data_IF_623369663914
#
_entry.id   IF_623369663914
#
_cell.length_a   1.000
_cell.length_b   1.000
_cell.length_c   1.000
_cell.angle_alpha   90.00
_cell.angle_beta   90.00
_cell.angle_gamma   90.00
#
_symmetry.space_group_name_H-M   'P 1'
#
loop_
_entity.id
_entity.type
_entity.pdbx_description
1 polymer ?
#
# COMPACT_ATOMS: atom_id res chain seq x y z
N UNK A 1 16.68 -20.19 -11.50
CA UNK A 1 15.43 -21.61 -11.27
C UNK A 1 14.42 -20.95 -11.22
N UNK A 2 13.96 -20.53 -12.83
CA UNK A 2 12.07 -20.09 -13.12
C UNK A 2 11.36 -21.23 -12.83
N UNK A 3 10.57 -20.94 -12.26
CA UNK A 3 9.01 -22.18 -11.88
C UNK A 3 8.28 -21.99 -13.58
N UNK A 4 7.74 -23.17 -13.81
CA UNK A 4 6.48 -22.89 -14.94
C UNK A 4 5.55 -22.39 -14.67
N UNK A 5 5.47 -21.67 -15.18
CA UNK A 5 3.66 -20.89 -14.75
C UNK A 5 2.67 -22.18 -14.96
N UNK A 6 2.06 -22.72 -14.12
CA UNK A 6 0.71 -23.21 -14.68
C UNK A 6 -0.13 -22.53 -15.31
N UNK A 7 -0.77 -22.51 -16.38
CA UNK A 7 -1.79 -22.34 -17.01
C UNK A 7 -2.97 -22.30 -16.06
N UNK A 8 -3.79 -21.57 -15.69
CA UNK A 8 -5.04 -21.74 -14.69
C UNK A 8 -6.23 -21.69 -15.56
N UNK A 9 -6.61 -22.57 -15.98
CA UNK A 9 -7.86 -23.00 -16.18
C UNK A 9 -9.02 -22.66 -14.98
N UNK A 10 -9.47 -21.01 -15.42
CA UNK A 10 -10.84 -21.03 -14.82
C UNK A 10 -12.12 -21.32 -15.62
N UNK A 11 -12.52 -22.36 -14.66
CA UNK A 11 -13.81 -23.41 -14.87
C UNK A 11 -15.31 -22.42 -14.65
N UNK A 12 -15.91 -21.87 -15.91
CA UNK A 12 -16.91 -20.94 -15.47
C UNK A 12 -18.18 -21.42 -15.05
N UNK A 13 -17.97 -22.66 -14.40
CA UNK A 13 -18.98 -23.37 -13.85
C UNK A 13 -19.12 -23.29 -12.25
N UNK A 14 -17.82 -23.45 -11.81
CA UNK A 14 -17.44 -23.51 -10.49
C UNK A 14 -17.96 -22.37 -9.51
N UNK A 15 -18.89 -22.93 -8.84
CA UNK A 15 -19.20 -21.22 -7.60
C UNK A 15 -18.55 -21.54 -6.12
N UNK A 16 -17.70 -22.45 -6.31
CA UNK A 16 -16.70 -22.46 -4.69
C UNK A 16 -14.80 -22.17 -5.48
N UNK A 17 -14.61 -20.95 -5.02
CA UNK A 17 -13.05 -20.85 -4.93
C UNK A 17 -12.47 -20.93 -4.03
N UNK A 18 -11.62 -21.93 -3.82
CA UNK A 18 -10.26 -22.31 -2.34
C UNK A 18 -9.44 -21.36 -2.42
N UNK A 19 -8.28 -20.92 -1.48
CA UNK A 19 -7.58 -20.08 -0.80
C UNK A 19 -6.28 -19.62 -2.03
N UNK A 20 -6.28 -20.79 -3.23
CA UNK A 20 -5.25 -20.79 -4.25
C UNK A 20 -5.34 -19.31 -5.59
N UNK A 21 -6.72 -18.93 -5.23
CA UNK A 21 -7.03 -17.83 -5.85
C UNK A 21 -6.48 -16.33 -5.49
N UNK A 22 -5.87 -15.77 -4.07
CA UNK A 22 -5.34 -15.22 -3.51
C UNK A 22 -3.69 -14.92 -3.97
N UNK A 23 -3.06 -16.53 -4.49
CA UNK A 23 -1.51 -16.57 -4.36
C UNK A 23 -1.96 -16.20 -6.40
N UNK A 24 -2.95 -16.45 -6.99
CA UNK A 24 -2.90 -16.29 -8.20
C UNK A 24 -2.56 -14.51 -8.46
N UNK A 25 -3.12 -13.82 -7.60
CA UNK A 25 -2.96 -12.50 -7.29
C UNK A 25 -1.70 -11.18 -7.44
N UNK A 26 -1.17 -11.95 -6.50
CA UNK A 26 0.33 -11.81 -6.11
C UNK A 26 1.47 -11.96 -7.20
N UNK A 27 0.67 -13.59 -8.04
CA UNK A 27 1.33 -13.87 -9.22
C UNK A 27 1.31 -12.66 -10.31
N UNK A 28 -0.23 -12.63 -10.60
CA UNK A 28 -0.54 -11.70 -11.30
C UNK A 28 -0.02 -9.95 -11.50
N UNK A 29 -0.03 -9.38 -10.43
CA UNK A 29 0.94 -8.55 -10.07
C UNK A 29 3.04 -8.52 -10.09
N UNK A 30 3.11 -9.74 -9.59
CA UNK A 30 4.69 -10.35 -10.13
C UNK A 30 4.88 -10.38 -11.65
N UNK A 31 3.95 -11.20 -12.45
CA UNK A 31 3.89 -10.88 -13.80
C UNK A 31 4.12 -9.74 -14.47
N UNK A 32 3.13 -8.69 -14.10
CA UNK A 32 3.19 -7.31 -14.74
C UNK A 32 4.42 -6.56 -14.57
N UNK A 33 5.31 -6.96 -13.45
CA UNK A 33 6.31 -6.31 -13.01
C UNK A 33 7.43 -7.47 -13.81
N UNK A 34 7.15 -8.77 -13.47
CA UNK A 34 8.72 -9.22 -14.97
C UNK A 34 8.54 -8.92 -16.14
N UNK A 35 7.11 -8.62 -16.73
CA UNK A 35 6.95 -8.46 -18.03
C UNK A 35 7.21 -6.89 -18.69
N UNK A 36 6.85 -5.85 -17.62
CA UNK A 36 7.09 -4.55 -17.77
C UNK A 36 9.02 -4.48 -17.98
N UNK A 37 9.75 -5.63 -17.92
CA UNK A 37 11.18 -5.97 -18.19
C UNK A 37 11.68 -5.94 -19.18
N UNK A 38 10.71 -7.09 -20.08
CA UNK A 38 11.11 -7.44 -20.92
C UNK A 38 10.56 -7.03 -22.52
N UNK A 39 11.70 -5.43 -22.72
CA UNK A 39 11.44 -4.82 -24.20
C UNK A 39 11.04 -5.45 -25.27
N UNK A 40 11.91 -7.03 -25.49
CA UNK A 40 12.06 -7.92 -26.65
C UNK A 40 11.06 -9.12 -26.40
N UNK A 41 9.99 -8.99 -25.39
CA UNK A 41 9.54 -10.37 -25.66
C UNK A 41 7.72 -10.06 -26.17
N UNK A 42 7.73 -10.32 -27.39
CA UNK A 42 6.60 -10.15 -28.56
C UNK A 42 5.07 -9.52 -27.51
N UNK A 43 4.91 -8.41 -28.26
CA UNK A 43 4.11 -7.38 -27.75
C UNK A 43 2.66 -8.35 -26.54
N UNK A 44 3.19 -8.34 -25.65
CA UNK A 44 2.03 -8.70 -24.72
C UNK A 44 1.30 -6.98 -24.65
N UNK A 45 -0.22 -7.00 -24.89
CA UNK A 45 -1.15 -6.20 -25.04
C UNK A 45 -1.40 -5.95 -23.41
N UNK A 46 -0.62 -5.03 -23.35
CA UNK A 46 -1.39 -4.30 -21.74
C UNK A 46 -2.67 -3.91 -22.11
N UNK A 47 -3.15 -3.39 -22.65
CA UNK A 47 -4.63 -3.22 -22.86
C UNK A 47 -5.79 -4.12 -22.73
N UNK A 48 -5.07 -5.13 -23.62
CA UNK A 48 -5.73 -6.67 -23.28
C UNK A 48 -5.77 -7.11 -22.07
N UNK A 49 -5.01 -7.11 -21.26
CA UNK A 49 -4.66 -7.44 -19.85
C UNK A 49 -5.44 -6.64 -19.17
N UNK A 50 -5.43 -5.42 -19.10
CA UNK A 50 -6.07 -4.22 -18.59
C UNK A 50 -7.87 -4.73 -19.11
N UNK A 51 -7.86 -4.86 -19.84
CA UNK A 51 -9.53 -4.92 -20.53
C UNK A 51 -9.85 -6.88 -19.68
N UNK A 52 -9.29 -7.16 -19.68
CA UNK A 52 -9.09 -8.74 -19.35
C UNK A 52 -9.71 -8.13 -17.58
N UNK A 53 -8.73 -7.55 -17.08
CA UNK A 53 -9.08 -7.31 -15.60
C UNK A 53 -10.21 -6.72 -15.46
N UNK A 54 -10.47 -5.80 -15.69
CA UNK A 54 -11.71 -4.93 -16.06
C UNK A 54 -13.23 -5.87 -16.37
N UNK A 55 -13.01 -6.24 -17.11
CA UNK A 55 -14.31 -7.41 -17.77
C UNK A 55 -14.15 -8.12 -15.99
N UNK A 56 -13.25 -9.32 -15.20
CA UNK A 56 -13.46 -9.68 -14.40
C UNK A 56 -14.04 -8.65 -12.70
N UNK A 57 -13.83 -7.55 -13.47
CA UNK A 57 -14.42 -6.36 -12.00
C UNK A 57 -15.21 -6.08 -11.90
N UNK A 58 -16.12 -5.68 -13.83
CA UNK A 58 -17.11 -5.33 -13.58
C UNK A 58 -18.02 -6.14 -13.37
N UNK A 59 -18.21 -7.82 -13.39
CA UNK A 59 -19.02 -8.63 -13.34
C UNK A 59 -19.27 -8.75 -11.91
N UNK A 60 -19.19 -8.03 -11.07
CA UNK A 60 -19.87 -8.31 -9.80
C UNK A 60 -19.70 -9.48 -8.81
N UNK A 61 -18.64 -10.60 -9.72
CA UNK A 61 -18.79 -12.36 -9.14
C UNK A 61 -17.81 -11.59 -8.04
N UNK A 62 -16.84 -10.95 -7.91
CA UNK A 62 -15.97 -10.56 -6.44
C UNK A 62 -16.16 -9.34 -6.31
N UNK A 63 -16.50 -9.69 -4.53
CA UNK A 63 -16.37 -8.61 -3.49
C UNK A 63 -14.84 -8.04 -3.40
N UNK A 64 -13.98 -6.82 -4.54
CA UNK A 64 -12.69 -7.02 -4.70
C UNK A 64 -12.68 -5.58 -3.03
N UNK A 65 -11.18 -6.41 -1.99
CA UNK A 65 -10.65 -4.84 -1.50
C UNK A 65 -10.60 -4.20 -1.93
N UNK A 66 -10.39 -2.71 -1.18
CA UNK A 66 -10.33 -1.74 -1.58
C UNK A 66 -8.77 -1.09 -2.29
N UNK A 67 -8.16 -1.81 -1.47
CA UNK A 67 -6.29 -1.96 -2.02
C UNK A 67 -6.22 -2.94 -3.15
N UNK A 68 -7.29 -3.68 -3.94
CA UNK A 68 -7.50 -4.30 -4.89
C UNK A 68 -8.07 -3.15 -5.75
N UNK A 69 -8.85 -2.91 -5.84
CA UNK A 69 -9.96 -1.73 -6.83
C UNK A 69 -9.00 -0.66 -6.67
N UNK A 70 -7.95 -0.01 -5.86
CA UNK A 70 -6.47 0.72 -5.99
C UNK A 70 -5.56 0.25 -7.25
N UNK A 71 -5.51 -0.97 -6.66
CA UNK A 71 -4.51 -1.44 -7.80
C UNK A 71 -5.03 -1.80 -9.44
N UNK A 72 -6.04 -2.06 -9.76
CA UNK A 72 -6.74 -1.98 -10.80
C UNK A 72 -6.84 -0.85 -11.25
N UNK A 73 -7.26 0.41 -10.86
CA UNK A 73 -7.07 1.33 -10.67
C UNK A 73 -5.92 2.18 -11.31
N UNK A 74 -4.79 1.67 -10.83
CA UNK A 74 -3.61 2.03 -11.10
C UNK A 74 -2.85 1.58 -12.66
N UNK A 75 -3.25 0.49 -12.41
CA UNK A 75 -3.12 -1.00 -14.15
C UNK A 75 -4.50 -0.21 -15.19
N UNK A 76 -5.74 1.03 -14.70
CA UNK A 76 -6.50 1.07 -15.63
C UNK A 76 -5.69 2.63 -16.02
N UNK A 77 -5.38 3.19 -15.27
CA UNK A 77 -4.61 4.41 -15.65
C UNK A 77 -3.34 4.26 -16.62
N UNK A 78 -2.50 2.81 -16.39
CA UNK A 78 -1.41 2.93 -17.44
C UNK A 78 -1.78 2.41 -18.82
N UNK A 79 -2.90 1.57 -18.65
CA UNK A 79 -3.53 1.28 -20.19
C UNK A 79 -4.31 1.89 -20.55
N UNK A 80 -5.32 2.64 -20.32
CA UNK A 80 -6.37 3.63 -20.81
C UNK A 80 -6.60 5.05 -20.45
N UNK A 81 -5.38 5.68 -21.80
CA UNK A 81 -4.99 7.09 -21.72
C UNK A 81 -6.25 7.91 -21.92
N UNK A 82 -7.22 7.56 -22.40
CA UNK A 82 -8.53 8.42 -22.65
C UNK A 82 -9.18 8.48 -21.89
N UNK A 83 -9.30 7.82 -20.51
CA UNK A 83 -10.46 7.68 -19.47
C UNK A 83 -10.40 8.83 -19.07
N UNK A 84 -11.61 9.83 -18.83
CA UNK A 84 -12.02 11.15 -18.65
C UNK A 84 -12.26 11.09 -16.48
N UNK A 85 -12.60 9.64 -16.30
CA UNK A 85 -12.95 9.98 -14.94
C UNK A 85 -12.54 8.33 -14.14
N UNK A 86 -11.85 8.29 -13.18
CA UNK A 86 -11.34 7.29 -12.29
C UNK A 86 -12.03 7.42 -10.98
N UNK A 87 -12.79 6.71 -10.75
CA UNK A 87 -13.25 6.15 -9.16
C UNK A 87 -12.14 5.47 -8.24
N UNK A 88 -12.02 6.08 -7.03
CA UNK A 88 -11.56 5.19 -6.36
C UNK A 88 -12.04 5.22 -5.14
N UNK A 89 -11.76 3.86 -4.77
CA UNK A 89 -13.02 3.46 -3.53
C UNK A 89 -11.20 3.45 -2.47
N UNK A 90 -11.82 5.08 -1.87
CA UNK A 90 -10.75 5.33 -0.38
C UNK A 90 -11.51 4.55 0.95
N UNK A 91 -10.97 4.07 1.49
CA UNK A 91 -11.58 3.55 3.22
C UNK A 91 -10.20 3.52 4.07
N UNK A 92 -10.35 4.12 5.40
CA UNK A 92 -9.53 4.20 6.60
C UNK A 92 -7.99 3.13 5.99
N UNK A 93 -8.35 1.96 5.58
CA UNK A 93 -6.75 1.25 5.75
C UNK A 93 -6.20 1.50 4.23
N UNK A 94 -6.97 2.49 3.60
CA UNK A 94 -5.85 2.88 2.18
C UNK A 94 -5.41 4.44 2.55
N UNK A 95 -5.93 4.81 3.53
CA UNK A 95 -5.69 6.26 3.40
C UNK A 95 -4.00 6.04 4.32
N UNK A 96 -3.23 7.35 3.82
CA UNK A 96 -1.96 7.47 4.25
C UNK A 96 -2.38 7.42 5.65
N UNK A 97 -1.74 7.46 6.60
CA UNK A 97 -1.41 7.92 8.08
C UNK A 97 -1.02 8.61 8.43
N UNK A 98 -0.64 10.03 8.35
CA UNK A 98 0.24 10.91 8.12
C UNK A 98 -1.00 12.34 8.60
N UNK A 99 -0.71 13.25 9.33
CA UNK A 99 -1.55 14.32 9.56
C UNK A 99 -1.16 14.88 8.42
N UNK A 100 0.04 15.35 7.62
CA UNK A 100 -0.10 16.08 6.32
C UNK A 100 -0.12 15.36 5.23
N UNK A 101 -0.75 14.32 5.61
CA UNK A 101 -1.19 13.42 3.85
C UNK A 101 -2.44 13.99 3.97
N UNK A 102 -3.15 13.48 5.41
CA UNK A 102 -4.63 13.92 5.44
C UNK A 102 -5.10 15.88 5.09
N UNK A 103 -4.40 16.36 5.56
CA UNK A 103 -4.17 17.81 5.50
C UNK A 103 -4.37 18.29 4.04
N UNK A 104 -3.05 17.47 3.30
CA UNK A 104 -2.83 17.38 1.60
C UNK A 104 -4.50 17.00 0.65
N UNK A 105 -5.23 15.57 1.46
CA UNK A 105 -6.01 15.22 0.51
C UNK A 105 -7.29 16.40 1.04
N UNK A 106 -7.56 17.14 2.14
CA UNK A 106 -8.57 18.53 2.30
C UNK A 106 -8.16 19.55 1.02
N UNK A 107 -6.71 19.67 1.78
CA UNK A 107 -6.83 20.84 0.47
C UNK A 107 -6.44 20.58 -1.14
N UNK A 108 -6.43 19.43 -1.10
CA UNK A 108 -6.65 18.60 -2.94
C UNK A 108 -8.24 18.58 -3.18
N UNK A 109 -9.26 19.27 -2.48
CA UNK A 109 -10.76 19.24 -3.02
C UNK A 109 -11.07 18.84 -4.62
N UNK A 110 -10.16 20.05 -5.15
CA UNK A 110 -10.07 19.81 -6.51
C UNK A 110 -9.39 18.47 -7.47
N UNK A 111 -8.57 17.81 -7.13
CA UNK A 111 -8.03 16.37 -7.25
C UNK A 111 -9.40 15.12 -6.68
N UNK A 112 -10.01 15.56 -5.72
CA UNK A 112 -11.06 14.37 -5.66
C UNK A 112 -12.19 15.34 -4.89
N UNK A 113 -13.05 14.69 -5.61
CA UNK A 113 -14.15 15.57 -5.09
C UNK A 113 -14.11 14.94 -4.00
N UNK A 114 -14.43 15.60 -2.75
CA UNK A 114 -14.84 15.31 -1.04
C UNK A 114 -15.60 15.43 -1.22
N UNK A 115 -16.90 14.48 -0.99
CA UNK A 115 -18.39 14.69 -0.27
C UNK A 115 -17.98 14.90 1.19
N UNK A 116 -18.99 15.07 1.70
CA UNK A 116 -19.68 15.53 3.20
C UNK A 116 -18.46 14.12 4.12
N UNK A 117 -19.43 12.89 3.72
CA UNK A 117 -18.82 11.95 3.96
C UNK A 117 -17.60 11.41 4.27
N UNK A 118 -16.70 11.86 3.28
CA UNK A 118 -15.04 11.43 3.46
C UNK A 118 -14.38 12.65 3.99
N UNK A 119 -15.08 13.52 4.05
CA UNK A 119 -14.40 14.70 5.09
C UNK A 119 -14.36 14.17 6.56
N UNK A 120 -15.53 14.09 6.90
CA UNK A 120 -16.17 13.18 7.93
C UNK A 120 -15.01 12.05 8.30
N UNK A 121 -15.05 11.44 7.57
CA UNK A 121 -14.05 10.20 7.49
C UNK A 121 -12.34 10.72 7.62
N UNK A 122 -12.07 11.72 7.02
CA UNK A 122 -10.65 12.23 7.45
C UNK A 122 -10.34 12.97 8.90
N UNK A 123 -11.60 13.53 8.72
CA UNK A 123 -11.58 14.48 10.42
C UNK A 123 -11.58 12.91 11.55
N UNK A 124 -12.75 11.73 11.35
CA UNK A 124 -12.10 10.61 12.23
C UNK A 124 -11.04 10.20 12.45
N UNK A 125 -11.00 9.88 11.34
CA UNK A 125 -9.23 9.14 10.86
C UNK A 125 -8.13 10.15 11.84
N UNK A 126 -7.91 11.45 11.78
CA UNK A 126 -7.28 12.42 11.85
C UNK A 126 -7.01 12.77 13.91
N UNK A 127 -8.55 12.53 14.06
CA UNK A 127 -8.98 12.73 15.59
C UNK A 127 -8.46 11.09 16.11
N UNK A 128 -8.12 10.01 15.69
CA UNK A 128 -7.70 8.90 16.00
C UNK A 128 -6.49 9.03 15.51
N UNK A 129 -5.55 9.65 15.16
CA UNK A 129 -4.39 9.70 15.11
C UNK A 129 -3.88 10.73 16.40
N UNK A 130 -4.21 11.55 17.00
CA UNK A 130 -3.72 12.17 17.77
C UNK A 130 -3.87 11.26 19.32
N UNK A 131 -3.06 11.36 20.71
CA UNK A 131 -3.18 10.68 21.27
C UNK A 131 -4.04 11.45 22.25
N UNK A 132 -5.22 10.44 22.73
CA UNK A 132 -6.48 10.73 23.63
C UNK A 132 -5.82 11.31 24.63
N UNK A 133 -6.05 12.55 25.23
CA UNK A 133 -5.71 12.71 26.76
C UNK A 133 -6.42 11.62 27.66
N UNK A 134 -5.84 11.51 28.59
CA UNK A 134 -6.33 10.44 29.73
C UNK A 134 -6.85 8.88 29.20
N UNK A 135 -6.05 8.37 27.58
CA UNK A 135 -5.85 7.06 27.69
C UNK A 135 -4.79 6.25 28.03
N UNK A 136 -5.19 5.07 28.55
CA UNK A 136 -4.33 4.24 29.66
C UNK A 136 -3.37 3.60 28.85
N UNK A 137 -3.17 3.66 27.41
CA UNK A 137 -2.18 3.38 26.37
C UNK A 137 -2.07 3.58 25.12
N UNK A 138 -1.45 4.19 24.51
CA UNK A 138 -1.51 4.58 23.08
C UNK A 138 -0.37 3.59 22.14
N UNK A 139 -0.70 2.57 21.32
CA UNK A 139 -0.11 1.19 20.90
C UNK A 139 -0.19 1.23 19.34
N UNK A 140 0.61 0.84 18.55
CA UNK A 140 0.62 0.49 17.46
C UNK A 140 -0.81 0.34 16.52
N UNK A 141 -0.78 -1.56 17.53
CA UNK A 141 -2.23 -2.58 17.30
C UNK A 141 -3.11 -1.06 18.08
N UNK A 142 -3.35 -0.73 18.80
CA UNK A 142 -4.63 0.49 19.58
C UNK A 142 -4.52 1.39 18.35
N UNK A 143 -3.36 1.89 17.71
CA UNK A 143 -3.61 2.82 16.74
C UNK A 143 -4.83 2.30 15.60
N UNK A 144 -4.23 1.77 14.97
CA UNK A 144 -4.52 0.90 13.74
C UNK A 144 -5.93 0.03 14.10
N UNK A 145 -6.10 -0.56 14.95
CA UNK A 145 -7.29 -0.83 15.41
C UNK A 145 -8.66 0.42 15.36
N UNK A 146 -8.50 1.43 16.09
CA UNK A 146 -9.09 2.11 16.33
C UNK A 146 -9.66 2.99 14.40
N UNK A 147 -8.76 2.91 13.46
CA UNK A 147 -8.46 3.76 12.42
C UNK A 147 -9.27 1.94 11.87
N UNK A 148 -8.92 0.93 11.77
CA UNK A 148 -10.09 -0.01 10.72
C UNK A 148 -11.14 -0.53 11.91
N UNK A 149 -11.80 0.39 13.25
CA UNK A 149 -12.66 -0.20 13.68
C UNK A 149 -14.13 1.21 12.95
N UNK A 150 -13.40 2.08 12.12
CA UNK A 150 -13.97 3.45 11.21
C UNK A 150 -14.42 2.01 10.10
N UNK A 151 -14.02 1.35 9.73
CA UNK A 151 -14.53 0.51 8.57
C UNK A 151 -15.95 -0.26 8.81
N UNK A 152 -15.63 -0.86 10.18
CA UNK A 152 -16.80 -1.68 10.84
C UNK A 152 -18.16 -1.10 10.55
N UNK A 153 -18.13 -0.24 10.45
CA UNK A 153 -19.55 0.87 9.72
C UNK A 153 -19.88 0.81 8.57
N UNK A 154 -20.90 -0.07 8.10
CA UNK A 154 -21.41 -0.64 6.75
C UNK A 154 -21.18 0.72 5.88
N UNK A 155 -21.23 1.95 6.21
CA UNK A 155 -21.35 3.53 5.50
C UNK A 155 -20.19 3.85 5.27
N UNK A 156 -19.11 3.03 6.00
CA UNK A 156 -17.72 4.17 5.64
C UNK A 156 -17.07 3.49 4.42
N UNK A 157 -17.77 2.78 3.55
CA UNK A 157 -16.94 2.36 2.35
C UNK A 157 -17.39 3.07 1.34
N UNK A 158 -16.71 4.03 1.26
CA UNK A 158 -17.23 5.66 0.22
C UNK A 158 -16.66 5.18 -1.55
N UNK A 159 -17.11 4.94 -2.31
CA UNK A 159 -16.95 5.13 -3.76
C UNK A 159 -16.11 6.73 -3.70
N UNK A 160 -14.66 7.11 -3.88
CA UNK A 160 -14.30 8.61 -4.37
C UNK A 160 -14.21 8.36 -5.41
N UNK A 161 -14.95 9.77 -6.19
CA UNK A 161 -14.64 9.79 -7.59
C UNK A 161 -12.93 10.60 -7.07
N UNK A 162 -12.01 10.26 -8.07
CA UNK A 162 -10.71 11.00 -8.85
C UNK A 162 -11.02 11.82 -9.69
N UNK A 163 -11.27 12.94 -9.91
CA UNK A 163 -10.73 13.82 -10.38
C UNK A 163 -9.49 14.45 -10.94
N UNK A 164 -8.88 13.69 -11.78
CA UNK A 164 -7.17 14.35 -12.44
C UNK A 164 -7.60 15.32 -13.67
N UNK A 165 -8.50 14.94 -14.07
CA UNK A 165 -8.41 16.50 -15.40
C UNK A 165 -8.51 17.94 -14.34
N UNK A 166 -7.35 18.55 -14.60
CA UNK A 166 -7.90 20.27 -14.52
C UNK A 166 -6.88 20.94 -14.04
N UNK A 167 -6.20 22.38 -14.14
CA UNK A 167 -5.03 23.04 -14.42
C UNK A 167 -3.73 22.67 -12.73
N UNK A 168 -2.73 22.44 -13.44
CA UNK A 168 -1.40 23.06 -12.62
C UNK A 168 -1.64 21.90 -11.16
N UNK A 169 -1.32 20.73 -11.53
CA UNK A 169 -1.29 20.01 -10.88
C UNK A 169 0.08 19.10 -10.53
N UNK A 170 1.15 18.70 -9.78
CA UNK A 170 1.94 17.62 -9.74
C UNK A 170 1.93 16.14 -9.75
N UNK A 171 2.85 15.31 -10.30
CA UNK A 171 2.58 14.51 -10.81
C UNK A 171 2.55 13.52 -9.33
N UNK A 172 3.76 13.81 -8.18
CA UNK A 172 3.48 13.48 -7.06
C UNK A 172 2.27 13.63 -6.35
N UNK A 173 1.66 14.90 -6.43
CA UNK A 173 0.28 15.23 -5.89
C UNK A 173 -0.88 13.76 -5.83
N UNK A 174 -0.94 13.66 -7.53
CA UNK A 174 -1.41 12.12 -7.79
C UNK A 174 -1.27 11.11 -7.26
N UNK A 175 0.27 10.83 -7.28
CA UNK A 175 1.05 9.52 -6.82
C UNK A 175 0.46 9.47 -5.66
N UNK A 176 0.54 10.49 -4.66
CA UNK A 176 0.19 11.17 -3.00
C UNK A 176 -1.06 10.23 -2.53
N UNK A 177 -2.11 10.35 -3.67
CA UNK A 177 -3.82 10.11 -3.74
C UNK A 177 -3.88 8.32 -4.58
N UNK A 178 -3.02 8.21 -5.33
CA UNK A 178 -3.54 6.55 -6.14
C UNK A 178 -2.45 5.66 -5.62
N UNK A 179 -1.17 5.57 -5.10
CA UNK A 179 -0.70 5.04 -4.88
C UNK A 179 -0.89 3.77 -3.71
N UNK A 180 -1.48 3.96 -2.40
CA UNK A 180 -1.62 3.53 -1.37
C UNK A 180 -0.78 2.57 -0.76
N UNK A 181 -0.72 1.71 0.27
CA UNK A 181 0.40 1.10 1.09
C UNK A 181 -0.12 -0.51 0.17
N UNK A 182 1.46 -0.77 0.40
CA UNK A 182 2.23 -1.96 -0.42
C UNK A 182 1.69 -3.08 0.37
N UNK A 183 0.82 -4.08 0.72
CA UNK A 183 0.64 -5.17 1.48
C UNK A 183 1.40 -6.59 1.42
N UNK A 184 1.70 -6.40 0.11
CA UNK A 184 2.50 -7.77 -0.20
C UNK A 184 4.08 -8.11 -0.20
N UNK A 185 4.77 -6.13 0.48
CA UNK A 185 6.14 -5.89 1.30
C UNK A 185 5.74 -6.33 2.48
N UNK A 186 4.81 -6.09 3.11
CA UNK A 186 5.04 -6.22 4.95
C UNK A 186 5.75 -7.70 5.78
N UNK A 187 5.15 -9.05 4.83
CA UNK A 187 5.59 -10.18 5.22
C UNK A 187 7.33 -10.61 4.26
N UNK A 188 7.36 -9.70 3.30
CA UNK A 188 8.81 -10.19 3.24
C UNK A 188 9.65 -9.11 3.96
N UNK A 189 9.31 -8.01 4.25
CA UNK A 189 10.02 -7.23 5.07
C UNK A 189 10.10 -7.60 6.35
N UNK A 190 9.14 -8.23 7.57
CA UNK A 190 8.90 -8.48 8.47
C UNK A 190 10.08 -9.68 8.40
N UNK A 191 10.01 -10.91 7.70
CA UNK A 191 11.26 -11.76 7.96
C UNK A 191 12.19 -11.33 7.73
N UNK A 192 12.45 -10.39 6.63
CA UNK A 192 14.08 -10.17 6.64
C UNK A 192 14.24 -9.25 7.54
N UNK A 193 13.44 -8.64 8.43
CA UNK A 193 13.78 -7.87 9.34
C UNK A 193 14.11 -8.53 10.85
N UNK A 194 13.47 -9.51 10.65
CA UNK A 194 13.65 -10.91 11.59
C UNK A 194 14.66 -11.83 11.74
N UNK A 195 15.44 -11.70 11.00
CA UNK A 195 16.90 -11.88 10.25
C UNK A 195 17.79 -11.45 10.73
N UNK A 196 17.65 -9.82 9.73
CA UNK A 196 18.63 -8.92 10.15
C UNK A 196 18.88 -8.17 11.79
N UNK A 197 17.61 -8.65 12.99
CA UNK A 197 17.93 -8.51 14.10
C UNK A 197 17.70 -9.54 14.86
N UNK A 198 18.37 -10.50 15.05
CA UNK A 198 18.13 -11.60 16.06
C UNK A 198 18.05 -11.65 17.19
N UNK A 199 16.98 -11.87 17.43
CA UNK A 199 16.40 -11.65 19.34
C UNK A 199 16.55 -10.69 19.91
N UNK A 200 16.41 -10.69 20.62
CA UNK A 200 16.11 -9.34 22.43
C UNK A 200 17.20 -8.40 22.32
N UNK A 201 18.27 -8.77 21.92
CA UNK A 201 19.22 -7.98 22.26
C UNK A 201 19.55 -6.84 20.92
N UNK A 202 18.71 -7.44 19.84
CA UNK A 202 18.71 -6.75 18.74
C UNK A 202 17.65 -5.47 18.75
N UNK A 203 16.58 -5.71 19.25
CA UNK A 203 15.13 -5.41 19.39
C UNK A 203 15.15 -3.76 19.74
N UNK A 204 16.07 -3.53 20.48
CA UNK A 204 15.96 -2.11 21.27
C UNK A 204 16.47 -1.28 20.03
N UNK A 205 17.27 -1.64 18.89
CA UNK A 205 18.04 -1.08 18.12
C UNK A 205 16.99 -1.19 16.34
N UNK A 206 15.82 -2.04 16.37
CA UNK A 206 14.58 -1.96 15.51
C UNK A 206 13.83 -0.97 15.58
N UNK A 207 13.04 -1.07 17.11
CA UNK A 207 12.33 -0.21 17.97
C UNK A 207 13.05 1.22 17.48
N UNK A 208 13.98 2.22 17.63
CA UNK A 208 14.75 3.21 17.31
C UNK A 208 14.37 3.50 15.77
N UNK A 209 15.08 2.45 14.70
CA UNK A 209 14.45 2.94 12.89
C UNK A 209 12.93 2.88 13.12
N UNK A 210 12.07 2.44 13.86
CA UNK A 210 11.05 2.10 13.68
C UNK A 210 10.09 3.08 14.48
N UNK A 211 10.29 3.88 15.39
CA UNK A 211 9.77 4.84 15.80
C UNK A 211 10.62 6.70 15.17
N UNK A 212 11.52 6.25 14.51
CA UNK A 212 12.21 7.67 13.63
C UNK A 212 11.32 7.40 12.49
N UNK A 213 10.54 7.10 12.07
CA UNK A 213 9.36 6.96 10.47
C UNK A 213 7.52 6.99 11.41
N UNK A 214 7.76 6.81 12.08
CA UNK A 214 6.56 6.66 12.70
C UNK A 214 6.24 8.16 13.60
N UNK A 215 5.23 9.18 12.99
CA UNK A 215 4.58 10.38 13.31
C UNK A 215 4.27 10.03 14.90
N UNK A 216 3.88 10.06 15.24
CA UNK A 216 3.14 9.37 16.09
C UNK A 216 3.82 9.03 17.67
N UNK A 217 3.56 9.41 18.85
CA UNK A 217 3.94 9.23 20.29
C UNK A 217 3.12 7.94 20.67
N UNK A 218 4.02 6.63 20.45
CA UNK A 218 3.29 5.32 20.94
C UNK A 218 3.88 5.06 21.83
N UNK A 219 3.52 4.83 23.12
CA UNK A 219 3.98 3.72 24.36
C UNK A 219 4.91 2.46 23.97
N UNK A 220 4.25 1.68 22.97
CA UNK A 220 5.24 0.70 22.49
C UNK A 220 6.15 0.84 21.92
N UNK A 221 6.43 2.03 21.49
CA UNK A 221 8.07 1.54 20.41
C UNK A 221 8.69 2.71 21.76
N UNK A 222 8.71 2.77 22.64
CA UNK A 222 10.01 2.99 23.61
C UNK A 222 10.88 1.25 24.02
N UNK A 223 12.02 1.62 23.74
CA UNK A 223 13.19 0.91 23.47
C UNK A 223 12.74 -1.12 24.13
N UNK A 224 12.52 -0.64 25.13
CA UNK A 224 12.85 -2.12 26.11
C UNK A 224 10.60 -2.44 26.32
N UNK A 225 10.34 -1.87 26.06
CA UNK A 225 8.27 -1.73 26.01
C UNK A 225 8.62 -2.61 24.42
N UNK A 226 9.32 -2.06 23.29
CA UNK A 226 8.88 -3.29 22.13
C UNK A 226 10.00 -4.20 22.14
N UNK A 227 11.10 -4.11 22.71
CA UNK A 227 12.01 -5.42 23.09
C UNK A 227 11.23 -6.23 23.74
N UNK A 228 10.44 -6.12 24.85
CA UNK A 228 9.65 -7.66 25.52
C UNK A 228 8.20 -7.88 24.61
N UNK A 229 7.96 -6.84 24.00
CA UNK A 229 6.86 -7.73 23.01
C UNK A 229 7.09 -8.23 22.02
N UNK A 230 8.09 -7.91 21.09
CA UNK A 230 8.75 -9.06 20.04
C UNK A 230 9.24 -10.02 20.72
N UNK A 231 10.02 -10.02 21.88
CA UNK A 231 10.36 -11.25 21.98
C UNK A 231 9.34 -12.63 22.60
N UNK A 232 8.24 -11.99 23.10
CA UNK A 232 7.11 -12.79 23.32
C UNK A 232 6.61 -13.67 22.20
N UNK A 233 6.71 -12.67 20.92
CA UNK A 233 6.26 -13.65 19.37
C UNK A 233 6.94 -12.97 18.37
N UNK A 234 8.05 -12.58 17.98
CA UNK A 234 9.00 -11.80 17.07
C UNK A 234 7.83 -11.85 15.75
N UNK A 235 7.23 -12.54 15.26
CA UNK A 235 6.57 -12.53 13.68
C UNK A 235 5.16 -11.65 14.08
N UNK A 236 4.33 -12.19 15.53
CA UNK A 236 3.20 -11.42 15.63
C UNK A 236 3.44 -10.09 15.77
N UNK A 237 4.61 -9.95 16.54
CA UNK A 237 4.66 -8.67 17.55
C UNK A 237 4.86 -7.44 16.63
N UNK A 238 5.75 -7.75 15.46
CA UNK A 238 6.10 -7.05 14.33
C UNK A 238 5.00 -6.30 13.38
N UNK A 239 4.25 -7.51 13.24
CA UNK A 239 3.14 -7.42 12.65
C UNK A 239 2.31 -5.71 12.11
N UNK A 240 2.28 -5.00 13.34
CA UNK A 240 1.25 -4.13 13.21
C UNK A 240 2.17 -3.21 12.87
N UNK A 241 3.61 -2.68 13.82
CA UNK A 241 4.46 -2.00 13.22
C UNK A 241 4.65 -1.80 11.75
N UNK A 242 4.94 -2.83 10.94
CA UNK A 242 5.57 -2.93 9.80
C UNK A 242 3.71 -2.18 8.79
N UNK A 243 2.63 -2.35 9.36
CA UNK A 243 1.51 -2.28 8.61
C UNK A 243 1.35 -0.87 8.69
N UNK A 244 1.96 -0.28 9.98
CA UNK A 244 1.72 1.45 10.60
C UNK A 244 2.81 2.17 9.91
N UNK A 245 4.10 1.08 9.58
CA UNK A 245 4.98 2.01 8.37
C UNK A 245 4.70 1.66 7.22
N UNK A 246 3.92 1.12 6.56
CA UNK A 246 3.19 0.85 4.99
C UNK A 246 2.15 1.89 5.15
N UNK A 247 1.22 2.15 5.65
CA UNK A 247 0.20 2.85 5.93
C UNK A 247 0.89 4.28 5.99
N UNK A 248 2.16 4.64 6.04
CA UNK A 248 3.13 6.26 6.50
C UNK A 248 3.49 6.17 5.23
N UNK A 249 3.65 5.21 4.40
CA UNK A 249 3.95 5.12 3.11
C UNK A 249 6.10 5.18 3.33
N UNK A 250 6.39 4.82 4.16
CA UNK A 250 7.80 4.58 4.98
C UNK A 250 8.73 3.30 4.95
N UNK A 251 7.82 2.39 4.17
CA UNK A 251 8.67 1.10 3.92
C UNK A 251 10.01 1.00 3.23
N UNK A 252 9.99 1.56 2.31
CA UNK A 252 11.57 2.15 1.56
C UNK A 252 12.75 2.53 2.68
N UNK A 253 12.18 3.50 3.62
CA UNK A 253 12.87 4.33 4.60
C UNK A 253 13.34 3.43 5.30
N UNK A 254 12.04 2.52 5.98
CA UNK A 254 12.67 1.47 6.92
C UNK A 254 13.75 0.26 6.12
N UNK A 255 13.72 0.13 5.25
CA UNK A 255 14.18 -0.80 4.58
C UNK A 255 15.66 -0.76 4.13
N UNK A 256 15.84 0.92 3.80
CA UNK A 256 17.20 2.02 3.44
C UNK A 256 17.80 1.95 4.87
N UNK A 257 17.08 2.24 6.08
CA UNK A 257 18.21 2.51 7.60
C UNK A 257 18.27 1.31 7.97
N UNK A 258 17.40 0.07 7.89
CA UNK A 258 18.04 -1.21 8.65
C UNK A 258 19.12 -1.66 7.42
N UNK A 259 18.67 -1.29 6.13
CA UNK A 259 20.29 -1.89 5.27
C UNK A 259 21.64 -1.26 5.93
N UNK A 260 21.27 0.20 5.90
CA UNK A 260 22.40 0.72 6.40
C UNK A 260 23.17 0.34 7.93
N UNK A 261 22.29 0.32 8.74
CA UNK A 261 22.50 -0.72 10.20
C UNK A 261 23.23 -1.85 10.13
N UNK A 262 22.22 -2.63 8.71
CA UNK A 262 22.51 -3.71 9.09
C UNK A 262 23.49 -4.59 7.80
N UNK A 263 24.30 -3.96 7.11
CA UNK A 263 24.64 -4.24 6.06
C UNK A 263 25.09 -4.87 5.36
N UNK A 264 25.99 -6.37 6.29
CA UNK A 264 26.34 -7.19 5.98
C UNK A 264 25.90 -8.67 6.49
N UNK A 265 24.79 -8.05 7.66
CA UNK A 265 24.04 -9.49 8.29
C UNK A 265 22.74 -9.99 8.01
N UNK A 266 22.16 -9.72 6.74
CA UNK A 266 20.92 -10.00 6.33
C UNK A 266 20.64 -10.26 4.51
N UNK A 267 21.10 -11.49 3.88
CA UNK A 267 21.25 -11.37 2.56
C UNK A 267 19.56 -11.31 2.08
N UNK A 268 18.59 -11.87 2.85
CA UNK A 268 17.33 -11.33 2.88
C UNK A 268 16.58 -9.74 2.73
N UNK A 269 17.07 -9.52 3.68
CA UNK A 269 17.34 -7.61 3.57
C UNK A 269 17.52 -6.83 1.97
N UNK A 270 18.88 -7.28 1.86
CA UNK A 270 19.54 -6.91 0.89
C UNK A 270 18.36 -7.28 -0.46
N UNK A 271 18.12 -8.73 -0.58
CA UNK A 271 17.11 -9.08 -1.52
C UNK A 271 15.62 -8.19 -1.80
N UNK A 272 14.96 -8.24 -0.52
CA UNK A 272 13.58 -7.96 -0.32
C UNK A 272 14.08 -6.05 -0.37
N UNK A 273 15.04 -5.38 -0.01
CA UNK A 273 15.21 -4.20 -0.14
C UNK A 273 15.29 -3.97 -2.18
N UNK A 274 16.04 -4.41 -2.48
CA UNK A 274 16.32 -4.34 -3.82
C UNK A 274 15.04 -4.23 -4.50
N UNK A 275 14.03 -5.72 -4.26
CA UNK A 275 12.66 -5.77 -4.45
C UNK A 275 12.27 -4.48 -4.71
N UNK A 276 11.86 -4.34 -3.64
CA UNK A 276 11.36 -3.02 -2.93
C UNK A 276 11.23 -1.90 -3.99
N UNK A 277 12.82 -1.51 -4.05
CA UNK A 277 13.14 -0.18 -4.42
C UNK A 277 12.95 -0.20 -6.17
N UNK A 278 13.10 -1.47 -7.06
CA UNK A 278 12.52 -1.83 -8.22
C UNK A 278 10.87 -1.73 -8.46
N UNK A 279 10.21 -2.17 -7.29
CA UNK A 279 9.13 -2.13 -7.79
C UNK A 279 8.67 -0.45 -7.26
N UNK A 280 9.07 0.20 -6.37
CA UNK A 280 8.42 1.30 -6.30
C UNK A 280 9.40 2.64 -7.33
N UNK A 281 10.55 2.40 -8.12
CA UNK A 281 10.66 3.00 -9.02
C UNK A 281 10.25 3.02 -10.34
N UNK A 282 9.71 1.65 -10.52
CA UNK A 282 8.08 1.35 -11.48
C UNK A 282 6.89 1.62 -11.03
N UNK A 283 6.49 1.87 -9.93
CA UNK A 283 5.50 2.59 -9.83
C UNK A 283 5.53 4.03 -9.95
N UNK A 284 6.48 4.59 -9.64
CA UNK A 284 6.90 6.00 -9.22
C UNK A 284 6.74 6.53 -10.81
N UNK A 285 8.00 6.10 -11.36
CA UNK A 285 7.85 6.43 -13.14
C UNK A 285 6.64 6.24 -14.03
N UNK A 286 5.94 5.06 -13.76
CA UNK A 286 4.48 4.84 -14.36
C UNK A 286 3.33 5.43 -14.29
N UNK A 287 3.29 6.48 -12.67
CA UNK A 287 2.31 7.03 -12.62
C UNK A 287 2.63 8.96 -13.27
N UNK A 288 4.12 9.04 -12.95
CA UNK A 288 4.51 10.17 -13.41
C UNK A 288 5.16 10.16 -15.24
N UNK A 289 5.13 9.35 -15.30
CA UNK A 289 5.01 9.49 -16.97
C UNK A 289 3.87 9.59 -17.54
N UNK A 290 3.12 8.91 -16.86
CA UNK A 290 1.40 8.47 -17.37
C UNK A 290 0.84 10.20 -17.15
N UNK A 291 1.11 10.71 -15.97
CA UNK A 291 0.59 12.33 -15.77
C UNK A 291 0.99 13.23 -16.75
N UNK A 292 2.31 13.23 -17.45
CA UNK A 292 2.70 14.25 -17.66
C UNK A 292 2.25 13.95 -19.18
N UNK A 293 1.93 12.66 -19.91
CA UNK A 293 1.19 12.38 -21.29
C UNK A 293 -0.14 12.81 -21.43
N UNK A 294 -0.81 13.21 -19.68
CA UNK A 294 -2.61 13.34 -19.62
C UNK A 294 -2.45 15.03 -19.66
N UNK A 295 -1.53 15.43 -19.16
CA UNK A 295 -1.55 17.00 -19.49
C UNK A 295 -1.02 17.51 -20.82
N UNK A 296 0.01 17.06 -21.31
CA UNK A 296 0.41 17.58 -22.84
C UNK A 296 -0.93 16.99 -23.66
N UNK A 297 -2.27 16.15 -23.06
CA UNK A 297 -3.18 15.95 -24.59
C UNK A 297 -4.45 17.15 -23.85
N UNK A 298 -3.95 17.43 -23.27
CA UNK A 298 -5.58 18.44 -22.41
C UNK A 298 -5.04 19.88 -22.44
N UNK A 299 -4.32 20.43 -23.02
CA UNK A 299 -3.63 21.65 -23.28
C UNK A 299 -3.44 21.54 -25.06
#
# INVERSE_FOLDING_TARGET
>A
MFYPLKTIHVDKRSKTIGPDFQVSMTRLCACFIMLSREKNAGSFDFVYAADLLKSVVTQDYFPLTSNFKRKLLFLNLIAHPDWPDYSLNLSPSTLRLTPAALNQLILEQDLVRLDAELHGLIGKVAQNLVRKAGSKSWTAKGLLGAVDALHKKENNWRAVKLFVAGKARTAESVLAIVRGPDPEFRDPIRFALLEAYPGPSAFPRLAKIIASLIPYELDDLEPSVFADIIAADPERGLESYIELIDRNWSLGELLNKARNECADLSPKLAQVHAAYTRWDEAIRTSVLQRFHDLIRLGS
#
